data_IF_947419688909
#
_entry.id   IF_947419688909
#
_cell.length_a   1.000
_cell.length_b   1.000
_cell.length_c   1.000
_cell.angle_alpha   90.00
_cell.angle_beta   90.00
_cell.angle_gamma   90.00
#
_symmetry.space_group_name_H-M   'P 1'
#
loop_
_entity.id
_entity.type
_entity.pdbx_description
1 polymer ?
#
# COMPACT_ATOMS: atom_id res chain seq x y z
N UNK A 1 -51.17 20.87 55.30
CA UNK A 1 -50.18 19.84 54.78
C UNK A 1 -49.79 20.06 53.73
N UNK A 2 -50.36 20.94 52.64
CA UNK A 2 -49.32 20.90 51.10
C UNK A 2 -48.20 21.37 50.86
N UNK A 3 -47.68 22.68 51.74
CA UNK A 3 -46.25 23.35 51.80
C UNK A 3 -45.01 22.09 52.07
N UNK A 4 -45.66 21.08 53.09
CA UNK A 4 -44.37 19.94 53.62
C UNK A 4 -43.60 19.13 52.37
N UNK A 5 -45.10 18.96 51.45
CA UNK A 5 -44.89 17.70 50.26
C UNK A 5 -44.28 18.32 49.09
N UNK A 6 -44.37 19.93 48.93
CA UNK A 6 -43.16 20.52 47.97
C UNK A 6 -41.78 20.44 48.45
N UNK A 7 -41.61 21.10 49.89
CA UNK A 7 -40.32 21.28 50.33
C UNK A 7 -39.20 19.65 50.35
N UNK A 8 -40.44 18.56 50.56
CA UNK A 8 -39.85 17.63 50.50
C UNK A 8 -39.92 16.90 49.13
N UNK A 9 -40.70 16.93 47.73
CA UNK A 9 -40.18 17.30 46.37
C UNK A 9 -38.81 17.82 46.18
N UNK A 10 -38.31 18.80 46.32
CA UNK A 10 -37.59 19.88 45.93
C UNK A 10 -36.21 19.40 46.39
N UNK A 11 -35.91 18.94 47.73
CA UNK A 11 -34.81 18.44 48.28
C UNK A 11 -35.20 17.26 48.01
N UNK A 12 -35.88 16.10 47.52
CA UNK A 12 -35.39 15.07 46.78
C UNK A 12 -34.74 15.37 45.57
N UNK A 13 -35.37 16.21 44.54
CA UNK A 13 -35.24 16.63 43.36
C UNK A 13 -33.52 16.88 43.47
N UNK A 14 -33.23 17.92 44.49
CA UNK A 14 -31.99 18.08 44.16
C UNK A 14 -30.68 17.20 44.89
N UNK A 15 -31.12 16.40 45.30
CA UNK A 15 -30.42 15.19 45.67
C UNK A 15 -30.21 14.45 44.39
N UNK A 16 -31.29 14.32 43.99
CA UNK A 16 -31.08 13.63 42.33
C UNK A 16 -30.47 14.23 41.57
N UNK A 17 -30.26 15.38 41.65
CA UNK A 17 -29.36 16.23 40.85
C UNK A 17 -27.79 16.37 41.01
N UNK A 18 -28.00 16.30 42.51
CA UNK A 18 -26.25 16.63 43.19
C UNK A 18 -25.42 14.70 42.88
N UNK A 19 -26.66 13.55 43.00
CA UNK A 19 -26.20 12.54 42.80
C UNK A 19 -26.02 12.35 41.26
N UNK A 20 -26.78 12.58 40.33
CA UNK A 20 -26.20 12.71 38.62
C UNK A 20 -25.20 13.84 38.51
N UNK A 21 -24.68 14.71 38.93
CA UNK A 21 -23.72 15.46 38.99
C UNK A 21 -22.35 14.43 39.79
N UNK A 22 -22.42 13.89 40.12
CA UNK A 22 -21.75 13.12 41.20
C UNK A 22 -21.11 12.48 40.37
N UNK A 23 -22.35 11.64 39.41
CA UNK A 23 -21.63 10.33 38.68
C UNK A 23 -21.69 10.87 37.60
N UNK A 24 -21.80 11.50 36.84
CA UNK A 24 -21.09 11.92 35.89
C UNK A 24 -20.00 12.97 35.86
N UNK A 25 -19.75 13.41 36.94
CA UNK A 25 -18.29 13.97 37.75
C UNK A 25 -17.08 12.34 37.37
N UNK A 26 -17.98 11.06 38.48
CA UNK A 26 -16.96 9.53 38.12
C UNK A 26 -16.36 9.67 37.45
N UNK A 27 -17.71 8.92 36.73
CA UNK A 27 -17.37 9.03 34.66
C UNK A 27 -16.12 10.14 34.31
N UNK A 28 -16.18 11.03 34.43
CA UNK A 28 -15.38 11.98 33.86
C UNK A 28 -14.28 11.90 34.17
N UNK A 29 -13.76 11.82 35.46
CA UNK A 29 -12.76 11.13 36.01
C UNK A 29 -12.07 9.77 35.82
N UNK A 30 -13.43 8.56 35.61
CA UNK A 30 -13.02 7.35 35.64
C UNK A 30 -12.34 7.18 33.87
N UNK A 31 -13.19 8.53 32.98
CA UNK A 31 -12.70 8.48 31.35
C UNK A 31 -11.24 8.62 31.72
N UNK A 32 -10.88 10.03 31.64
CA UNK A 32 -9.82 10.81 32.54
C UNK A 32 -8.40 9.73 32.53
N UNK A 33 -8.71 8.83 33.96
CA UNK A 33 -7.60 7.65 34.29
C UNK A 33 -8.03 6.91 33.06
N UNK A 34 -8.46 6.26 32.50
CA UNK A 34 -8.63 5.39 31.21
C UNK A 34 -7.69 5.75 30.45
N UNK A 35 -8.27 6.93 29.57
CA UNK A 35 -7.25 7.72 28.78
C UNK A 35 -5.61 7.89 29.30
N UNK A 36 -5.42 8.02 30.23
CA UNK A 36 -3.94 8.69 30.64
C UNK A 36 -3.03 7.07 30.50
N UNK A 37 -3.83 6.36 31.36
CA UNK A 37 -3.50 4.73 31.23
C UNK A 37 -3.44 4.27 29.78
N UNK A 38 -4.31 4.25 28.53
CA UNK A 38 -3.92 3.45 27.26
C UNK A 38 -3.09 4.28 26.46
N UNK A 39 -3.05 5.38 27.18
CA UNK A 39 -2.01 6.67 26.32
C UNK A 39 -0.30 6.06 27.07
N UNK A 40 -0.12 5.50 28.02
CA UNK A 40 1.14 5.15 28.40
C UNK A 40 1.42 3.42 28.33
N UNK A 41 0.34 2.75 27.73
CA UNK A 41 0.13 1.77 27.44
C UNK A 41 0.82 1.25 25.92
N UNK A 42 0.50 2.68 25.13
CA UNK A 42 0.93 3.20 23.79
C UNK A 42 2.27 3.03 23.40
N UNK A 43 2.55 3.83 24.63
CA UNK A 43 3.65 4.23 24.87
C UNK A 43 4.86 3.03 25.21
N UNK A 44 4.58 2.28 25.73
CA UNK A 44 5.22 1.21 26.52
C UNK A 44 5.10 0.11 24.73
N UNK A 45 4.24 -0.10 23.90
CA UNK A 45 3.69 -1.16 22.94
C UNK A 45 5.26 -0.20 21.59
N UNK A 46 5.25 0.33 21.79
CA UNK A 46 5.78 1.42 20.80
C UNK A 46 7.45 1.36 20.93
N UNK A 47 7.55 1.24 22.40
CA UNK A 47 9.11 1.24 22.69
C UNK A 47 9.60 -0.17 22.58
N UNK A 48 8.62 -1.36 23.29
CA UNK A 48 8.81 -2.54 22.91
C UNK A 48 8.95 -2.93 21.24
N UNK A 49 8.32 -2.73 20.57
CA UNK A 49 8.35 -2.89 19.30
C UNK A 49 9.32 -2.07 18.51
N UNK A 50 9.77 -0.56 18.92
CA UNK A 50 11.32 -0.71 18.67
C UNK A 50 12.70 -1.25 18.57
N UNK A 51 12.17 -1.87 19.99
CA UNK A 51 13.56 -2.94 20.13
C UNK A 51 13.64 -3.86 19.70
N UNK A 52 12.50 -4.39 19.49
CA UNK A 52 12.11 -5.89 18.57
C UNK A 52 13.10 -5.73 17.15
N UNK A 53 12.59 -4.49 16.44
CA UNK A 53 12.79 -4.04 14.97
C UNK A 53 14.44 -4.06 15.30
N UNK A 54 15.01 -3.47 16.20
CA UNK A 54 16.40 -3.31 15.80
C UNK A 54 16.93 -4.11 16.25
N UNK A 55 16.65 -5.35 16.75
CA UNK A 55 17.22 -6.87 16.53
C UNK A 55 17.32 -7.11 15.31
N UNK A 56 16.20 -7.14 14.91
CA UNK A 56 16.23 -7.28 13.17
C UNK A 56 16.93 -6.53 12.40
N UNK A 57 17.83 -5.48 12.75
CA UNK A 57 18.24 -4.40 11.98
C UNK A 57 18.00 -3.34 11.33
N UNK A 58 16.65 -3.35 12.12
CA UNK A 58 15.74 -2.15 11.74
C UNK A 58 15.62 -1.37 12.57
N UNK A 59 16.35 -0.05 12.57
CA UNK A 59 16.17 0.90 13.71
C UNK A 59 15.11 2.37 13.18
N UNK A 60 14.24 2.33 14.12
CA UNK A 60 12.90 3.12 14.04
C UNK A 60 13.21 4.24 15.25
N UNK A 61 13.50 5.47 14.61
CA UNK A 61 13.61 6.61 15.80
C UNK A 61 12.82 7.53 15.43
N UNK A 62 12.70 8.31 16.82
CA UNK A 62 11.86 9.44 16.64
C UNK A 62 12.28 10.89 17.35
N UNK A 63 12.91 11.86 16.58
CA UNK A 63 13.56 13.07 17.04
C UNK A 63 12.70 13.41 18.74
N UNK A 64 11.27 13.55 18.78
CA UNK A 64 10.10 14.38 19.07
C UNK A 64 8.99 13.56 19.27
N UNK A 65 9.13 12.47 20.44
CA UNK A 65 7.55 11.55 20.54
C UNK A 65 6.43 12.62 21.48
N UNK A 66 5.49 12.68 21.25
CA UNK A 66 4.05 13.45 21.99
C UNK A 66 3.08 12.43 22.01
N UNK A 67 2.14 12.35 22.88
CA UNK A 67 0.76 12.11 22.78
C UNK A 67 -0.54 12.63 23.35
N UNK A 68 -1.75 12.29 22.30
CA UNK A 68 -2.28 13.31 21.96
C UNK A 68 -3.69 12.47 22.02
N UNK A 69 -4.60 13.60 21.32
CA UNK A 69 -5.91 12.65 20.67
C UNK A 69 -6.74 12.64 22.30
N UNK A 70 -7.07 12.85 23.25
CA UNK A 70 -7.99 13.16 24.45
C UNK A 70 -8.99 13.76 23.80
N UNK A 71 -10.44 13.30 23.94
CA UNK A 71 -10.74 12.44 24.96
C UNK A 71 -10.83 10.89 24.53
N UNK A 72 -10.86 10.68 22.75
CA UNK A 72 -11.82 9.91 22.41
C UNK A 72 -10.77 8.88 21.50
N UNK A 73 -9.49 9.52 21.40
CA UNK A 73 -8.32 8.68 20.41
C UNK A 73 -7.22 8.90 21.12
N UNK A 74 -6.08 8.14 20.81
CA UNK A 74 -4.70 7.90 21.21
C UNK A 74 -3.84 8.33 19.82
N UNK A 75 -3.67 9.68 19.68
CA UNK A 75 -2.52 10.09 18.56
C UNK A 75 -1.14 9.97 18.98
N UNK A 76 -0.13 9.61 18.35
CA UNK A 76 1.31 9.92 18.58
C UNK A 76 1.48 10.26 17.54
N UNK A 77 2.35 11.67 17.80
CA UNK A 77 2.98 12.63 16.92
C UNK A 77 4.73 11.94 17.09
N UNK A 78 5.23 11.86 15.88
CA UNK A 78 6.73 11.51 16.10
C UNK A 78 7.01 12.83 14.96
N UNK A 79 7.95 13.69 15.61
CA UNK A 79 8.73 14.66 14.77
C UNK A 79 10.30 14.06 14.30
N UNK A 80 10.92 13.94 13.07
CA UNK A 80 12.05 14.02 13.08
C UNK A 80 12.23 12.42 12.71
N UNK A 81 11.32 11.76 12.38
CA UNK A 81 10.88 10.03 11.82
C UNK A 81 12.28 9.93 11.26
N UNK A 82 12.66 8.45 11.78
CA UNK A 82 13.82 8.37 10.81
C UNK A 82 13.83 6.46 11.23
N UNK A 83 14.25 5.71 9.99
CA UNK A 83 14.16 4.32 9.94
C UNK A 83 15.12 4.26 9.11
N UNK A 84 16.62 3.48 9.46
CA UNK A 84 17.46 2.74 9.15
C UNK A 84 17.59 1.12 8.99
N UNK A 85 17.78 0.65 8.05
CA UNK A 85 17.80 -0.26 7.67
C UNK A 85 19.42 -1.19 7.39
N UNK A 86 19.90 -1.59 7.99
CA UNK A 86 21.57 -1.78 8.49
C UNK A 86 21.71 -3.51 7.37
N UNK A 87 20.81 -4.20 7.77
CA UNK A 87 21.01 -5.31 7.03
C UNK A 87 20.12 -5.43 5.42
N UNK A 88 19.72 -4.32 5.26
CA UNK A 88 19.52 -4.04 3.38
C UNK A 88 20.97 -3.91 2.69
N UNK A 89 21.12 -4.43 1.53
CA UNK A 89 22.04 -4.49 0.40
C UNK A 89 22.06 -3.50 -1.21
N UNK A 90 22.54 -2.43 -0.72
CA UNK A 90 23.07 -1.01 0.58
C UNK A 90 22.11 -1.18 1.59
N UNK A 91 23.07 -0.87 2.51
CA UNK A 91 21.71 -0.26 3.60
C UNK A 91 21.27 0.90 3.29
N UNK A 92 19.95 1.74 3.59
CA UNK A 92 19.46 2.80 3.30
C UNK A 92 18.60 3.33 4.89
N UNK A 93 18.57 4.64 4.78
CA UNK A 93 18.10 5.14 5.52
C UNK A 93 16.87 5.99 4.78
N UNK A 94 15.56 6.36 5.85
CA UNK A 94 14.62 6.69 5.41
C UNK A 94 14.26 8.12 6.51
N UNK A 95 13.73 9.25 6.07
CA UNK A 95 13.45 10.42 6.97
C UNK A 95 12.47 10.92 6.54
N UNK A 96 11.79 11.31 7.73
CA UNK A 96 10.33 11.89 7.38
C UNK A 96 9.90 13.12 8.18
N UNK A 97 9.56 14.36 8.27
CA UNK A 97 9.93 15.29 9.11
C UNK A 97 8.47 14.87 10.19
N UNK A 98 7.45 14.57 10.12
CA UNK A 98 6.54 14.54 10.78
C UNK A 98 5.63 12.75 10.36
N UNK A 99 5.44 12.23 11.53
CA UNK A 99 4.56 11.03 11.50
C UNK A 99 3.53 11.32 12.53
N UNK A 100 2.12 11.04 11.56
CA UNK A 100 0.78 10.81 13.06
C UNK A 100 0.55 9.60 12.77
N UNK A 101 0.23 9.02 13.71
CA UNK A 101 -0.06 7.95 14.25
C UNK A 101 -1.90 7.86 14.86
N UNK A 102 -2.70 6.99 14.95
CA UNK A 102 -3.91 7.32 15.76
C UNK A 102 -4.66 6.21 15.45
N UNK A 103 -5.17 6.02 16.70
CA UNK A 103 -6.37 4.81 17.28
C UNK A 103 -7.35 5.62 17.57
N UNK A 104 -8.43 4.73 17.91
CA UNK A 104 -9.82 5.18 18.33
C UNK A 104 -9.87 4.43 19.63
N UNK A 105 -10.17 4.78 20.84
CA UNK A 105 -10.30 4.09 22.37
C UNK A 105 -11.54 3.54 21.85
N UNK A 106 -12.36 3.13 21.45
CA UNK A 106 -13.32 2.27 21.29
C UNK A 106 -13.22 1.40 19.83
N UNK A 107 -12.01 1.57 19.06
CA UNK A 107 -11.65 1.07 18.10
C UNK A 107 -9.97 0.63 18.11
N UNK A 108 -9.66 0.09 18.87
CA UNK A 108 -8.37 0.30 18.95
C UNK A 108 -7.29 -0.88 17.50
N UNK A 109 -8.35 -1.47 17.23
CA UNK A 109 -7.90 -2.25 16.39
C UNK A 109 -7.86 -1.94 14.56
N UNK A 110 -8.12 0.06 14.76
CA UNK A 110 -8.23 0.60 13.53
C UNK A 110 -7.08 1.49 13.67
N UNK A 111 -5.88 1.15 13.21
CA UNK A 111 -4.36 2.33 12.82
C UNK A 111 -4.75 2.99 11.57
N UNK A 112 -4.71 4.07 11.98
CA UNK A 112 -4.89 5.19 10.86
C UNK A 112 -3.59 5.89 10.82
N UNK A 113 -2.41 5.64 9.86
CA UNK A 113 -1.32 7.00 9.95
C UNK A 113 -1.13 8.14 8.65
N UNK A 114 -0.17 9.13 8.85
CA UNK A 114 -0.57 10.04 7.99
C UNK A 114 1.01 10.43 8.16
N UNK A 115 1.75 10.47 6.64
CA UNK A 115 3.30 10.84 6.82
C UNK A 115 3.32 12.26 6.46
N UNK A 116 4.27 13.04 6.85
CA UNK A 116 4.34 14.30 6.25
C UNK A 116 5.70 14.37 5.38
N UNK A 117 5.45 14.74 4.09
CA UNK A 117 6.35 15.17 3.09
C UNK A 117 7.29 16.44 3.37
N UNK A 118 8.16 16.43 3.12
CA UNK A 118 9.15 15.36 2.04
C UNK A 118 9.67 14.10 2.89
N UNK A 119 9.64 13.15 2.25
CA UNK A 119 10.66 11.85 2.51
C UNK A 119 11.67 11.50 2.28
N UNK A 120 12.51 11.83 2.68
CA UNK A 120 13.94 11.46 2.09
C UNK A 120 14.66 9.64 1.96
N UNK A 121 15.38 9.03 1.14
CA UNK A 121 15.91 8.43 0.97
C UNK A 121 17.30 8.08 0.36
N UNK A 122 17.89 7.37 1.02
CA UNK A 122 19.59 7.17 0.63
C UNK A 122 20.43 6.87 1.47
N UNK A 123 21.81 6.59 1.59
CA UNK A 123 22.82 5.71 2.45
C UNK A 123 22.92 6.89 3.53
N UNK A 124 23.03 5.96 4.79
CA UNK A 124 23.31 6.69 6.05
C UNK A 124 24.55 7.11 6.53
N UNK A 125 24.38 8.97 6.37
CA UNK A 125 25.17 9.81 6.58
C UNK A 125 25.79 10.15 5.29
N UNK A 126 24.87 10.32 3.75
CA UNK A 126 25.18 10.78 3.13
C UNK A 126 24.02 11.66 2.79
N UNK A 127 23.93 12.32 1.34
CA UNK A 127 22.84 13.37 0.86
C UNK A 127 21.59 12.41 0.44
N UNK A 128 20.54 12.73 0.89
CA UNK A 128 19.32 12.12 0.46
C UNK A 128 19.91 11.67 -1.43
N UNK A 129 19.58 10.56 -2.05
CA UNK A 129 19.47 9.76 -3.19
C UNK A 129 18.24 10.01 -3.90
N UNK A 130 17.19 9.96 -2.98
CA UNK A 130 15.63 10.04 -3.68
C UNK A 130 15.07 11.24 -2.60
N UNK A 131 13.96 12.16 -3.08
CA UNK A 131 13.05 12.45 -2.41
C UNK A 131 11.87 11.78 -2.98
N UNK A 132 10.84 11.95 -2.25
CA UNK A 132 9.30 11.42 -2.01
C UNK A 132 8.79 12.72 -1.67
N UNK A 133 7.51 13.02 -2.64
CA UNK A 133 6.40 14.51 -2.50
C UNK A 133 5.22 13.67 -2.29
N UNK A 134 4.31 14.39 -1.89
CA UNK A 134 2.92 14.33 -1.96
C UNK A 134 2.51 15.09 -1.14
N UNK A 135 0.49 15.64 -1.42
CA UNK A 135 -0.41 16.48 -0.65
C UNK A 135 -0.80 15.60 0.80
N UNK A 136 -1.17 14.31 0.42
CA UNK A 136 -1.44 13.35 1.28
C UNK A 136 -1.04 12.22 1.14
N UNK A 137 -0.10 11.27 2.52
CA UNK A 137 -0.02 10.11 2.34
C UNK A 137 -0.40 9.43 3.63
N UNK A 138 -1.97 8.79 3.60
CA UNK A 138 -2.67 8.06 4.63
C UNK A 138 -2.18 6.80 4.48
N UNK A 139 -2.60 6.09 5.01
CA UNK A 139 -2.54 4.14 5.53
C UNK A 139 -3.20 4.17 6.93
N UNK A 140 -3.92 2.72 6.32
CA UNK A 140 -4.83 2.47 7.43
C UNK A 140 -4.69 0.87 7.69
N UNK A 141 -4.67 0.21 8.91
CA UNK A 141 -4.89 -1.19 9.01
C UNK A 141 -5.76 -1.62 10.17
N UNK A 142 -6.51 -2.31 9.43
CA UNK A 142 -7.88 -3.38 10.52
C UNK A 142 -7.12 -4.30 11.08
N UNK A 143 -7.65 -4.46 12.42
CA UNK A 143 -7.23 -6.45 12.89
C UNK A 143 -6.02 -6.19 13.70
N UNK A 144 -5.60 -7.23 13.83
CA UNK A 144 -4.24 -7.35 15.23
C UNK A 144 -3.56 -7.74 14.12
N UNK A 145 -1.62 -7.41 14.90
CA UNK A 145 -1.17 -7.95 14.20
C UNK A 145 -0.64 -9.68 13.52
N UNK A 146 -1.39 -10.58 14.25
CA UNK A 146 -1.30 -11.94 13.97
C UNK A 146 -2.35 -11.74 12.75
N UNK A 147 -3.72 -11.26 12.85
CA UNK A 147 -4.59 -11.19 11.95
C UNK A 147 -5.01 -9.83 11.47
N UNK A 148 -4.30 -9.20 10.44
CA UNK A 148 -4.53 -8.37 9.24
C UNK A 148 -5.90 -8.28 8.90
N UNK A 149 -6.83 -8.03 9.21
CA UNK A 149 -8.75 -7.36 7.89
C UNK A 149 -8.55 -6.85 6.68
N UNK A 150 -8.01 -5.65 7.05
CA UNK A 150 -7.63 -4.77 5.90
C UNK A 150 -6.60 -3.87 5.91
N UNK A 151 -5.86 -3.71 5.04
CA UNK A 151 -4.86 -2.57 4.85
C UNK A 151 -5.19 -1.44 3.63
N UNK A 152 -4.87 -0.30 3.90
CA UNK A 152 -5.21 0.63 2.79
C UNK A 152 -3.92 1.58 2.86
N UNK A 153 -3.75 2.04 1.64
CA UNK A 153 -2.52 2.90 1.26
C UNK A 153 -2.97 3.92 0.37
N UNK A 154 -3.04 5.50 0.53
CA UNK A 154 -3.71 6.07 -0.28
C UNK A 154 -2.69 7.61 -0.80
N UNK A 155 -1.99 7.69 -1.49
CA UNK A 155 -1.27 9.49 -1.95
C UNK A 155 -1.55 9.82 -2.66
N UNK A 156 -1.93 11.03 -2.35
CA UNK A 156 -2.55 12.09 -3.34
C UNK A 156 -1.06 13.34 -3.45
N UNK A 157 -1.08 13.35 -5.18
CA UNK A 157 0.04 14.28 -6.07
C UNK A 157 1.41 13.64 -5.66
N UNK A 158 1.80 12.62 -5.79
CA UNK A 158 2.89 11.65 -5.53
C UNK A 158 3.36 12.32 -6.22
N UNK A 159 5.05 12.42 -5.92
CA UNK A 159 6.30 12.83 -6.74
C UNK A 159 7.64 12.66 -6.37
N UNK A 160 8.17 11.32 -6.93
CA UNK A 160 9.22 10.67 -6.58
C UNK A 160 10.66 11.11 -7.31
N UNK A 161 11.35 11.94 -6.65
CA UNK A 161 12.81 12.92 -7.84
C UNK A 161 13.95 12.09 -7.23
N UNK A 162 14.71 11.12 -7.99
CA UNK A 162 16.16 11.23 -7.85
C UNK A 162 16.89 12.51 -7.55
N UNK A 163 17.83 12.63 -7.12
CA UNK A 163 18.74 13.40 -6.44
C UNK A 163 19.91 14.06 -7.08
N UNK A 164 20.43 12.87 -7.64
CA UNK A 164 21.97 13.20 -8.88
C UNK A 164 22.15 11.57 -9.44
N UNK A 165 21.63 11.93 -10.62
CA UNK A 165 21.54 13.97 -11.48
C UNK A 165 19.82 13.83 -11.14
N UNK A 166 19.59 15.25 -11.22
CA UNK A 166 18.36 15.76 -10.67
C UNK A 166 17.35 14.91 -11.54
N UNK A 167 16.16 14.18 -11.35
CA UNK A 167 15.11 13.60 -12.43
C UNK A 167 14.20 13.23 -11.77
N UNK A 168 13.24 13.58 -12.66
CA UNK A 168 11.85 12.87 -11.87
C UNK A 168 11.20 11.43 -12.21
N UNK A 169 11.42 10.59 -11.29
CA UNK A 169 11.18 9.32 -11.55
C UNK A 169 9.88 8.71 -11.50
N UNK A 170 9.24 9.53 -10.60
CA UNK A 170 7.72 9.40 -11.10
C UNK A 170 7.04 10.22 -10.55
N UNK A 171 5.32 10.76 -11.03
CA UNK A 171 4.82 11.67 -10.61
C UNK A 171 3.12 11.16 -11.00
N UNK A 172 2.21 11.44 -10.09
CA UNK A 172 0.68 10.85 -10.68
C UNK A 172 0.24 12.26 -9.88
N UNK A 173 -1.42 11.64 -10.34
CA UNK A 173 -2.37 12.35 -9.38
C UNK A 173 -2.99 11.57 -7.89
N UNK A 174 -2.93 10.20 -8.45
CA UNK A 174 -3.83 9.62 -7.05
C UNK A 174 -3.09 8.27 -7.17
N UNK A 175 -2.56 7.67 -6.02
CA UNK A 175 -2.35 6.14 -5.96
C UNK A 175 -3.14 5.20 -4.68
N UNK A 176 -3.53 4.42 -4.63
CA UNK A 176 -4.12 3.84 -3.94
C UNK A 176 -3.62 2.66 -3.65
N UNK A 177 -3.96 1.71 -2.77
CA UNK A 177 -3.55 0.09 -2.92
C UNK A 177 -4.36 -0.05 -1.76
N UNK A 178 -4.85 -1.48 -1.84
CA UNK A 178 -6.54 -1.66 -0.52
C UNK A 178 -6.34 -2.98 -0.57
N UNK A 179 -5.45 -3.88 0.72
CA UNK A 179 -5.62 -5.14 0.76
C UNK A 179 -6.69 -5.58 1.96
N UNK A 180 -7.32 -6.60 1.92
CA UNK A 180 -8.43 -7.23 3.07
C UNK A 180 -8.11 -8.96 2.81
N UNK A 181 -8.35 -9.73 3.72
CA UNK A 181 -8.67 -11.09 3.82
C UNK A 181 -9.81 -11.13 2.76
N UNK A 182 -9.57 -12.32 2.24
CA UNK A 182 -10.70 -12.93 1.49
C UNK A 182 -11.67 -13.45 2.57
N UNK A 183 -12.98 -13.77 2.53
CA UNK A 183 -13.75 -14.29 3.39
C UNK A 183 -14.28 -15.71 3.44
N UNK A 184 -13.66 -16.39 4.53
CA UNK A 184 -13.68 -17.84 4.85
C UNK A 184 -11.88 -18.36 5.08
N UNK A 185 -11.22 -16.83 4.76
CA UNK A 185 -9.83 -17.35 5.06
C UNK A 185 -9.47 -18.12 6.56
N UNK A 186 -8.43 -18.68 6.76
CA UNK A 186 -8.10 -19.26 8.00
C UNK A 186 -6.53 -18.44 7.99
N UNK A 187 -6.43 -18.60 9.34
CA UNK A 187 -5.01 -17.91 9.53
C UNK A 187 -3.68 -18.43 9.67
N UNK A 188 -3.65 -19.01 9.43
CA UNK A 188 -2.53 -20.38 8.75
C UNK A 188 -2.59 -20.21 7.46
N UNK A 189 -3.55 -20.30 6.42
CA UNK A 189 -3.28 -20.12 5.25
C UNK A 189 -3.78 -18.98 4.49
N UNK A 190 -3.56 -17.55 5.06
CA UNK A 190 -4.45 -16.96 4.52
C UNK A 190 -4.22 -16.52 3.14
N UNK A 191 -5.62 -16.19 2.15
CA UNK A 191 -5.96 -15.44 1.20
C UNK A 191 -6.16 -13.90 1.20
N UNK A 192 -5.16 -13.25 0.58
CA UNK A 192 -5.26 -12.10 0.48
C UNK A 192 -6.12 -11.45 -1.00
N UNK A 193 -6.96 -10.58 -0.91
CA UNK A 193 -7.27 -9.81 -1.90
C UNK A 193 -6.73 -8.41 -2.20
N UNK A 194 -6.14 -8.10 -3.66
CA UNK A 194 -5.45 -6.98 -3.30
C UNK A 194 -6.24 -6.06 -4.64
N UNK A 195 -6.32 -4.56 -4.48
CA UNK A 195 -6.75 -3.48 -4.84
C UNK A 195 -5.23 -2.92 -5.55
N UNK A 196 -5.16 -2.72 -6.88
CA UNK A 196 -4.00 -1.29 -7.14
C UNK A 196 -4.78 -0.33 -7.80
N UNK A 197 -5.05 0.79 -7.64
CA UNK A 197 -5.18 1.70 -8.47
C UNK A 197 -4.45 3.26 -9.09
N UNK A 198 -4.25 3.61 -10.07
CA UNK A 198 -3.65 4.71 -10.09
C UNK A 198 -4.18 5.63 -11.14
N UNK A 199 -3.96 6.97 -10.96
CA UNK A 199 -4.69 8.14 -11.73
C UNK A 199 -3.31 9.22 -11.90
N UNK A 200 -3.73 9.29 -13.51
CA UNK A 200 -2.47 9.78 -14.15
C UNK A 200 -1.37 9.72 -13.73
N UNK A 201 -0.80 8.80 -13.84
CA UNK A 201 0.79 8.34 -13.10
C UNK A 201 1.94 7.99 -14.25
N UNK A 202 2.84 8.39 -14.35
CA UNK A 202 4.25 8.70 -15.44
C UNK A 202 5.15 8.06 -14.78
N UNK A 203 6.20 7.40 -15.19
CA UNK A 203 7.23 6.45 -14.71
C UNK A 203 8.46 6.60 -15.38
N UNK A 204 9.28 7.15 -14.87
CA UNK A 204 10.87 7.28 -15.60
C UNK A 204 11.20 5.63 -15.95
N UNK A 205 11.09 4.87 -14.70
CA UNK A 205 11.37 3.45 -15.13
C UNK A 205 10.58 2.62 -16.47
N UNK A 206 9.65 3.06 -16.94
CA UNK A 206 9.06 2.26 -17.92
C UNK A 206 9.26 2.96 -19.18
N UNK A 207 10.26 3.70 -19.33
CA UNK A 207 11.47 4.56 -20.20
C UNK A 207 10.09 4.86 -21.29
N UNK A 208 9.97 4.86 -22.34
CA UNK A 208 9.14 5.73 -23.49
C UNK A 208 7.61 5.09 -23.10
N UNK A 209 6.99 4.28 -22.59
CA UNK A 209 6.20 3.95 -22.29
C UNK A 209 5.50 4.59 -20.79
N UNK A 210 6.24 5.04 -20.07
CA UNK A 210 6.39 6.06 -18.80
C UNK A 210 6.37 7.38 -19.09
N UNK A 211 6.18 8.15 -20.20
CA UNK A 211 5.98 9.40 -20.31
C UNK A 211 4.90 9.76 -20.54
N UNK A 212 3.92 9.10 -20.96
CA UNK A 212 2.77 9.70 -20.80
C UNK A 212 1.50 9.18 -19.49
N UNK A 213 0.60 9.82 -19.50
CA UNK A 213 -0.50 9.40 -18.10
C UNK A 213 -0.54 8.51 -18.30
N UNK A 214 -0.33 7.67 -17.10
CA UNK A 214 -1.54 5.83 -16.92
C UNK A 214 -2.33 6.33 -15.96
N UNK A 215 -3.56 5.40 -16.58
CA UNK A 215 -4.45 5.12 -15.64
C UNK A 215 -4.57 3.54 -15.31
N UNK A 216 -4.80 3.06 -14.28
CA UNK A 216 -4.82 1.85 -13.46
C UNK A 216 -5.86 1.11 -12.93
N UNK A 217 -6.22 -0.14 -12.78
CA UNK A 217 -7.33 -0.73 -11.97
C UNK A 217 -6.87 -2.16 -12.39
N UNK A 218 -5.97 -3.02 -11.04
CA UNK A 218 -5.57 -4.27 -11.08
C UNK A 218 -6.17 -4.89 -9.61
N UNK A 219 -7.09 -5.70 -9.85
CA UNK A 219 -7.14 -6.71 -8.41
C UNK A 219 -6.72 -8.03 -8.87
N UNK A 220 -6.18 -8.58 -7.65
CA UNK A 220 -5.69 -10.00 -7.56
C UNK A 220 -5.59 -10.54 -6.53
N UNK A 221 -5.47 -11.64 -6.22
CA UNK A 221 -5.48 -12.90 -5.15
C UNK A 221 -3.94 -13.53 -5.16
N UNK A 222 -3.75 -13.01 -3.52
CA UNK A 222 -2.51 -13.54 -3.05
C UNK A 222 -2.90 -15.13 -2.13
N UNK A 223 -2.05 -15.79 -2.73
CA UNK A 223 -2.49 -17.22 -1.63
C UNK A 223 -0.92 -17.86 -1.36
N UNK A 224 -0.52 -18.35 -0.58
CA UNK A 224 0.66 -19.41 -0.34
C UNK A 224 1.28 -18.84 0.64
N UNK A 225 0.73 -17.61 1.43
CA UNK A 225 0.86 -17.70 3.08
C UNK A 225 0.65 -18.17 4.07
N UNK A 226 1.87 -18.35 4.88
CA UNK A 226 1.71 -18.96 6.31
C UNK A 226 1.08 -18.31 7.40
N UNK A 227 1.37 -17.38 7.54
CA UNK A 227 1.43 -16.22 8.55
C UNK A 227 1.64 -14.98 7.85
N UNK A 228 1.48 -13.77 9.11
CA UNK A 228 1.57 -12.04 9.12
C UNK A 228 2.84 -11.89 10.03
N UNK A 229 3.56 -12.86 10.29
CA UNK A 229 5.02 -12.69 10.86
C UNK A 229 5.73 -11.74 10.01
N UNK A 230 6.62 -10.69 10.66
CA UNK A 230 7.68 -9.84 10.20
C UNK A 230 8.79 -10.93 9.82
N UNK A 231 8.96 -10.86 8.61
CA UNK A 231 9.90 -11.82 7.92
C UNK A 231 11.03 -11.01 6.66
N UNK A 232 12.27 -11.17 6.17
CA UNK A 232 12.79 -10.17 5.12
C UNK A 232 12.38 -10.99 3.99
N UNK A 233 11.50 -9.91 2.92
CA UNK A 233 11.01 -10.46 1.63
C UNK A 233 11.75 -11.89 1.01
N UNK A 234 12.75 -11.95 0.53
CA UNK A 234 13.83 -12.96 0.16
C UNK A 234 12.99 -14.49 0.96
N UNK A 235 13.06 -14.85 1.95
CA UNK A 235 12.82 -15.32 2.77
C UNK A 235 11.19 -15.45 2.65
N UNK A 236 10.36 -14.69 2.89
CA UNK A 236 8.99 -14.94 2.76
C UNK A 236 8.50 -15.33 0.96
N UNK A 237 9.39 -14.83 -0.11
CA UNK A 237 8.95 -15.38 -1.55
C UNK A 237 9.49 -16.80 -1.22
N UNK A 238 10.07 -17.58 -0.99
CA UNK A 238 11.06 -18.84 -0.52
C UNK A 238 9.77 -19.79 -0.08
N UNK A 239 8.96 -18.97 1.51
CA UNK A 239 8.03 -19.56 2.41
C UNK A 239 7.03 -19.92 0.74
N UNK A 240 6.13 -18.70 0.48
CA UNK A 240 5.40 -18.67 -0.85
C UNK A 240 5.18 -19.55 -1.79
N UNK A 241 6.95 -20.11 -2.05
CA UNK A 241 6.74 -20.44 -3.52
C UNK A 241 7.14 -22.21 -2.44
N UNK A 242 7.61 -22.24 -1.73
CA UNK A 242 7.28 -23.89 -1.09
C UNK A 242 5.92 -24.18 -0.89
N UNK A 243 5.10 -23.46 -0.36
CA UNK A 243 3.80 -23.38 0.47
C UNK A 243 2.59 -23.51 -1.55
N UNK A 244 3.30 -23.62 -2.47
CA UNK A 244 2.77 -23.47 -3.96
C UNK A 244 1.59 -22.48 -4.32
N UNK A 245 2.58 -21.40 -3.92
CA UNK A 245 1.98 -19.64 -3.89
C UNK A 245 1.57 -19.25 -5.02
N UNK A 246 0.65 -18.51 -5.68
CA UNK A 246 -0.11 -18.01 -6.73
C UNK A 246 -0.71 -16.72 -6.68
N UNK A 247 -0.33 -15.98 -7.59
CA UNK A 247 -1.43 -14.37 -7.47
C UNK A 247 -2.36 -14.84 -9.08
N UNK A 248 -3.33 -14.84 -8.58
CA UNK A 248 -4.58 -14.86 -9.24
C UNK A 248 -4.83 -13.34 -9.66
N UNK A 249 -4.05 -12.73 -11.19
CA UNK A 249 -4.78 -11.44 -11.63
C UNK A 249 -6.72 -11.78 -11.98
N UNK A 250 -7.14 -11.14 -11.19
CA UNK A 250 -8.76 -11.42 -11.39
C UNK A 250 -8.98 -10.51 -12.46
N UNK A 251 -8.27 -9.18 -12.69
CA UNK A 251 -8.67 -8.14 -13.28
C UNK A 251 -7.33 -6.99 -13.64
N UNK A 252 -6.81 -7.00 -14.47
CA UNK A 252 -6.04 -5.45 -15.18
C UNK A 252 -6.00 -4.96 -15.75
N UNK A 253 -7.16 -3.71 -15.32
CA UNK A 253 -7.12 -2.70 -16.54
C UNK A 253 -6.10 -1.39 -16.33
N UNK A 254 -5.40 -1.33 -17.64
CA UNK A 254 -4.34 -0.03 -17.94
C UNK A 254 -4.85 0.74 -18.99
N UNK A 255 -4.22 2.13 -19.17
CA UNK A 255 -5.31 3.19 -20.07
C UNK A 255 -4.36 4.01 -20.02
N UNK A 256 -3.75 4.62 -21.22
CA UNK A 256 -2.71 5.33 -21.41
C UNK A 256 -3.28 6.37 -22.84
N UNK A 257 -4.41 7.53 -22.97
CA UNK A 257 -4.79 7.85 -23.84
C UNK A 257 -5.56 7.10 -24.81
N UNK A 258 -5.94 6.70 -25.77
CA UNK A 258 -7.14 6.26 -26.49
C UNK A 258 -6.55 4.36 -26.53
N UNK A 259 -5.51 4.11 -25.98
CA UNK A 259 -4.95 3.03 -25.56
C UNK A 259 -5.68 2.29 -24.33
N UNK A 260 -6.29 0.92 -24.37
CA UNK A 260 -6.49 0.53 -22.96
C UNK A 260 -5.98 -1.18 -23.28
N UNK A 261 -5.84 -1.67 -22.50
CA UNK A 261 -4.93 -2.66 -21.70
C UNK A 261 -6.16 -3.47 -20.88
N UNK A 262 -6.67 -4.46 -21.16
CA UNK A 262 -7.53 -5.28 -20.08
C UNK A 262 -6.86 -7.05 -19.80
N UNK A 263 -6.28 -7.50 -18.84
CA UNK A 263 -6.15 -8.70 -18.52
C UNK A 263 -6.69 -9.27 -17.49
N UNK A 264 -6.09 -10.92 -17.32
CA UNK A 264 -5.99 -11.71 -16.40
C UNK A 264 -5.51 -13.30 -16.42
N UNK A 265 -5.22 -13.62 -15.82
CA UNK A 265 -4.54 -15.16 -15.52
C UNK A 265 -3.81 -15.05 -14.24
N UNK A 266 -2.77 -16.01 -14.24
CA UNK A 266 -2.15 -16.65 -13.00
C UNK A 266 -0.57 -16.70 -13.02
N UNK A 267 0.46 -16.23 -11.94
CA UNK A 267 1.66 -16.26 -11.94
C UNK A 267 2.00 -16.81 -10.47
N UNK A 268 2.67 -17.61 -10.89
CA UNK A 268 4.06 -18.08 -9.58
C UNK A 268 5.24 -17.86 -9.41
N UNK A 269 5.70 -18.62 -8.39
CA UNK A 269 7.00 -18.68 -8.35
C UNK A 269 8.06 -19.66 -8.41
N UNK A 270 9.12 -19.65 -9.77
CA UNK A 270 9.68 -21.33 -10.19
C UNK A 270 10.48 -21.47 -8.77
N UNK A 271 11.61 -22.62 -8.41
CA UNK A 271 12.44 -23.12 -8.01
C UNK A 271 13.64 -21.97 -7.55
N UNK A 272 13.54 -20.91 -8.65
CA UNK A 272 14.77 -20.09 -9.00
C UNK A 272 14.26 -18.75 -8.60
N UNK A 273 13.48 -18.71 -7.69
CA UNK A 273 12.78 -17.61 -7.09
C UNK A 273 12.08 -16.66 -8.48
N UNK A 274 12.04 -17.17 -9.70
CA UNK A 274 11.77 -16.03 -10.39
C UNK A 274 10.00 -16.14 -10.92
N UNK A 275 9.67 -15.25 -11.11
CA UNK A 275 8.39 -15.04 -11.75
C UNK A 275 8.23 -16.30 -13.04
N UNK A 276 6.95 -17.01 -12.92
CA UNK A 276 6.21 -17.51 -14.42
C UNK A 276 4.50 -17.54 -13.96
N UNK A 277 4.80 -18.08 -15.39
CA UNK A 277 2.93 -17.79 -15.70
C UNK A 277 2.84 -17.07 -16.77
N UNK A 278 1.12 -16.95 -17.11
CA UNK A 278 0.47 -16.43 -18.64
C UNK A 278 -0.35 -15.27 -17.84
N UNK A 279 -0.34 -13.92 -18.81
CA UNK A 279 -1.62 -13.22 -18.74
C UNK A 279 -2.13 -12.84 -20.40
N UNK A 280 -3.44 -13.11 -20.29
CA UNK A 280 -3.83 -12.92 -21.43
C UNK A 280 -4.61 -11.60 -21.46
N UNK A 281 -3.85 -10.67 -22.39
CA UNK A 281 -4.19 -9.34 -22.27
C UNK A 281 -4.75 -9.21 -24.04
N UNK A 282 -5.55 -8.28 -23.65
CA UNK A 282 -6.39 -7.95 -24.71
C UNK A 282 -6.35 -6.18 -24.94
N UNK A 283 -5.78 -5.67 -26.36
CA UNK A 283 -5.61 -4.28 -26.57
C UNK A 283 -6.05 -3.98 -26.96
N UNK A 284 -6.83 -2.88 -26.63
CA UNK A 284 -7.54 -1.48 -28.19
C UNK A 284 -6.78 -0.42 -28.10
N UNK A 285 -6.96 0.36 -29.15
CA UNK A 285 -6.13 0.90 -29.81
C UNK A 285 -4.68 0.86 -30.05
N UNK A 286 -4.22 -0.23 -30.67
CA UNK A 286 -2.96 -0.80 -30.74
C UNK A 286 -2.46 -0.46 -31.86
N UNK A 287 -3.07 0.57 -32.86
CA UNK A 287 -2.60 1.49 -33.90
C UNK A 287 -1.34 2.90 -33.34
N UNK A 288 -2.35 3.15 -32.18
CA UNK A 288 -1.71 4.36 -31.29
C UNK A 288 -0.19 3.38 -30.81
N UNK A 289 -0.51 2.53 -30.21
CA UNK A 289 0.47 1.72 -29.42
C UNK A 289 1.60 1.18 -30.44
N UNK A 290 1.44 0.61 -31.72
CA UNK A 290 2.38 0.45 -32.57
C UNK A 290 3.47 1.70 -33.37
N UNK A 291 2.62 2.79 -33.32
CA UNK A 291 3.11 4.35 -34.20
C UNK A 291 3.95 4.81 -32.60
N UNK A 292 3.80 4.41 -31.28
CA UNK A 292 4.67 4.99 -29.79
C UNK A 292 5.98 3.21 -30.00
N UNK A 293 5.81 2.42 -30.55
CA UNK A 293 6.67 1.73 -30.56
C UNK A 293 7.52 1.66 -31.58
N UNK A 294 6.94 2.14 -32.79
CA UNK A 294 7.86 2.23 -33.84
C UNK A 294 8.44 3.72 -33.67
N UNK A 295 8.19 4.38 -32.93
CA UNK A 295 8.97 5.48 -32.84
C UNK A 295 9.97 5.75 -31.78
N UNK A 296 9.63 4.94 -30.94
CA UNK A 296 10.93 4.48 -29.42
C UNK A 296 11.99 3.43 -30.37
N UNK A 297 11.79 2.42 -31.32
CA UNK A 297 12.41 1.68 -31.56
C UNK A 297 13.17 2.38 -32.39
N UNK A 298 12.95 3.38 -33.71
CA UNK A 298 13.46 3.37 -34.77
C UNK A 298 13.21 2.44 -35.95
N UNK A 299 12.88 1.52 -36.00
CA UNK A 299 12.49 0.28 -36.98
C UNK A 299 11.34 0.55 -37.93
N UNK A 300 11.44 0.86 -39.04
CA UNK A 300 9.84 1.36 -39.94
C UNK A 300 9.79 0.29 -40.25
N UNK A 301 10.47 -1.14 -39.95
CA UNK A 301 9.42 -2.23 -41.21
C UNK A 301 9.03 -3.53 -40.28
N UNK A 302 9.91 -3.84 -39.25
CA UNK A 302 9.73 -5.53 -38.67
C UNK A 302 8.73 -5.33 -37.63
N UNK A 303 8.30 -4.56 -36.73
CA UNK A 303 7.44 -4.85 -36.15
C UNK A 303 5.90 -5.14 -36.17
N UNK A 304 5.76 -4.05 -37.29
CA UNK A 304 4.16 -3.81 -37.66
C UNK A 304 3.89 -5.26 -38.69
N UNK A 305 4.62 -5.36 -39.12
CA UNK A 305 4.41 -7.14 -39.60
C UNK A 305 3.83 -8.51 -38.73
N UNK A 306 4.40 -8.42 -37.96
CA UNK A 306 4.09 -9.55 -36.50
C UNK A 306 2.82 -9.20 -35.98
N UNK A 307 2.63 -7.75 -35.56
CA UNK A 307 1.22 -7.16 -34.92
C UNK A 307 0.32 -6.99 -35.92
N UNK A 308 0.60 -7.07 -37.20
CA UNK A 308 -0.27 -7.14 -38.25
C UNK A 308 -1.02 -8.50 -38.15
N UNK A 309 -0.49 -9.40 -38.44
CA UNK A 309 -0.62 -10.73 -38.20
C UNK A 309 -1.70 -11.13 -37.15
N UNK A 310 -1.50 -10.95 -36.11
CA UNK A 310 -2.63 -10.89 -34.90
C UNK A 310 -3.51 -10.34 -35.19
N UNK A 311 -3.40 -8.70 -35.68
CA UNK A 311 -4.77 -8.43 -36.08
C UNK A 311 -5.81 -8.81 -37.26
N UNK A 312 -5.38 -9.87 -37.71
CA UNK A 312 -6.22 -10.37 -38.50
C UNK A 312 -7.03 -11.63 -38.15
N UNK A 313 -7.07 -11.97 -36.56
CA UNK A 313 -7.59 -13.10 -36.19
C UNK A 313 -8.69 -12.75 -34.81
N UNK A 314 -8.95 -12.07 -34.32
CA UNK A 314 -8.81 -11.24 -32.63
C UNK A 314 -10.49 -10.64 -33.22
N UNK A 315 -11.54 -11.30 -33.08
CA UNK A 315 -12.64 -10.77 -32.38
C UNK A 315 -12.92 -9.81 -31.06
N UNK A 316 -12.17 -9.45 -30.65
CA UNK A 316 -12.17 -9.10 -28.97
C UNK A 316 -12.33 -7.70 -29.14
N UNK A 317 -13.31 -7.59 -27.94
CA UNK A 317 -14.09 -6.40 -28.04
C UNK A 317 -13.85 -5.59 -26.48
N UNK A 318 -12.74 -4.73 -26.19
CA UNK A 318 -12.61 -4.22 -25.35
C UNK A 318 -13.25 -2.72 -24.93
N UNK A 319 -14.20 -2.48 -24.46
CA UNK A 319 -15.06 -1.12 -23.65
C UNK A 319 -15.34 -0.49 -25.54
N UNK A 320 -16.04 -1.65 -26.43
CA UNK A 320 -16.89 -1.31 -27.26
C UNK A 320 -15.57 -0.98 -28.57
N UNK A 321 -14.65 -1.30 -28.28
CA UNK A 321 -13.21 -1.39 -29.67
C UNK A 321 -12.72 -2.25 -29.30
N UNK A 322 -12.34 -2.22 -30.78
CA UNK A 322 -11.67 -3.68 -31.63
C UNK A 322 -10.46 -3.47 -30.60
N UNK A 323 -10.14 -5.11 -30.06
CA UNK A 323 -9.19 -5.44 -29.34
C UNK A 323 -8.21 -6.75 -29.70
N UNK A 324 -6.59 -6.61 -29.83
CA UNK A 324 -5.89 -7.98 -30.43
C UNK A 324 -5.86 -8.79 -29.06
N UNK A 325 -6.13 -9.88 -28.94
CA UNK A 325 -5.62 -10.99 -27.52
C UNK A 325 -4.11 -10.99 -27.60
N UNK A 326 -3.12 -10.94 -26.88
CA UNK A 326 -1.74 -10.85 -26.79
C UNK A 326 -1.27 -12.10 -25.59
N UNK A 327 -0.40 -12.81 -25.48
CA UNK A 327 -0.37 -13.84 -24.56
C UNK A 327 0.92 -12.97 -23.98
N UNK A 328 0.81 -12.76 -22.88
CA UNK A 328 2.09 -11.75 -22.28
C UNK A 328 2.82 -13.32 -21.02
N UNK A 329 3.95 -13.72 -21.58
CA UNK A 329 4.07 -15.33 -20.69
C UNK A 329 5.37 -14.73 -20.35
N UNK A 330 5.31 -14.97 -18.88
CA UNK A 330 6.53 -14.77 -17.93
C UNK A 330 7.34 -16.34 -17.91
N UNK A 331 8.35 -16.39 -18.54
CA UNK A 331 9.44 -17.44 -18.34
C UNK A 331 10.60 -17.35 -17.87
N UNK A 332 10.95 -18.00 -16.65
CA UNK A 332 12.20 -17.84 -15.93
C UNK A 332 12.22 -16.05 -15.51
N UNK A 333 10.88 -15.44 -15.18
CA UNK A 333 11.57 -14.32 -15.54
C UNK A 333 11.59 -13.13 -16.48
N UNK A 334 11.88 -13.84 -17.59
CA UNK A 334 11.53 -12.66 -18.85
C UNK A 334 10.26 -12.63 -19.06
N UNK A 335 9.85 -11.90 -19.35
CA UNK A 335 8.24 -11.59 -19.84
C UNK A 335 8.41 -11.78 -21.50
N UNK A 336 7.58 -12.51 -21.70
CA UNK A 336 7.46 -12.01 -23.45
C UNK A 336 6.06 -11.46 -23.67
N UNK A 337 5.59 -11.23 -24.98
CA UNK A 337 4.34 -11.00 -25.32
C UNK A 337 4.77 -11.58 -26.79
N UNK A 338 3.94 -12.10 -27.28
CA UNK A 338 3.83 -13.19 -27.93
C UNK A 338 5.82 -13.66 -28.52
N UNK A 339 6.12 -13.56 -29.78
CA UNK A 339 7.53 -13.27 -30.15
C UNK A 339 8.28 -12.50 -29.43
N UNK A 340 7.97 -11.20 -28.60
CA UNK A 340 8.37 -10.01 -28.46
C UNK A 340 8.68 -10.13 -26.98
N UNK A 341 10.15 -10.31 -26.49
CA UNK A 341 10.83 -9.87 -24.93
C UNK A 341 10.82 -8.41 -25.02
N UNK A 342 9.79 -8.13 -23.68
CA UNK A 342 9.35 -6.97 -23.68
C UNK A 342 10.09 -6.26 -22.16
N UNK A 343 10.32 -7.04 -20.97
CA UNK A 343 11.38 -6.89 -19.70
C UNK A 343 11.89 -8.07 -19.21
N UNK A 344 12.28 -8.07 -18.36
CA UNK A 344 12.72 -9.31 -17.25
C UNK A 344 12.82 -8.85 -16.03
N UNK A 345 12.27 -9.79 -15.24
CA UNK A 345 11.63 -9.60 -13.74
C UNK A 345 13.05 -9.85 -12.72
N UNK A 346 13.48 -9.89 -12.42
CA UNK A 346 14.83 -10.24 -11.17
C UNK A 346 13.88 -10.67 -10.13
N UNK A 347 15.44 -11.93 -9.69
CA UNK A 347 14.37 -13.11 -8.98
C UNK A 347 14.43 -12.48 -7.57
N UNK A 348 13.15 -12.81 -6.92
CA UNK A 348 12.60 -12.61 -5.54
C UNK A 348 13.20 -13.06 -4.33
N UNK A 349 14.64 -14.42 -4.72
CA UNK A 349 15.06 -14.40 -3.41
C UNK A 349 16.11 -14.92 -3.26
#
# INVERSE_FOLDING_TARGET
MVIYSERVRAARRNRRYLTLVALVALLAVGWIALWFYASGKAEETIAGWRAREAQAGRLFTCGQQTMGGFPFRIEVFCERAGALFREARPPFEVKAPQILIAAQIYQPNLLISEFAAPLTIGEPGQPPAITAKWSLAQTSVRGTPAAPERVSIVLENPALDRTSPAEALLRGRRLELHGRLAEGSVARAPVIEVVLRSEKVTAAALGAFGTAPIDSDVSFVLRGLNDFSPKPWPQRFREIQAANGRIDITKARIQQGDTIGVGNGTLTINPRGRLEGQLNLQVAGVEALINKVLAATGQRGGVGLTLGLGLLGGNAVVEGKPAITLPLRFDDGVVRLGPLRVAEVPPLF
#
